data_IF_507402642771
#
_entry.id   IF_507402642771
#
_cell.length_a   1.000
_cell.length_b   1.000
_cell.length_c   1.000
_cell.angle_alpha   90.00
_cell.angle_beta   90.00
_cell.angle_gamma   90.00
#
_symmetry.space_group_name_H-M   'P 1'
#
loop_
_entity.id
_entity.type
_entity.pdbx_description
1 polymer ?
#
# COMPACT_ATOMS: atom_id res chain seq x y z
N UNK A 1 42.35 -20.38 62.73
CA UNK A 1 43.31 -20.87 60.84
C UNK A 1 42.21 -20.50 60.01
N UNK A 2 41.64 -19.53 59.58
CA UNK A 2 40.78 -19.42 58.17
C UNK A 2 41.97 -19.47 57.02
N UNK A 3 40.91 -20.62 56.19
CA UNK A 3 41.06 -20.54 54.90
C UNK A 3 40.02 -21.20 54.14
N UNK A 4 39.63 -20.88 53.00
CA UNK A 4 38.36 -19.79 52.67
C UNK A 4 37.63 -20.92 51.91
N UNK A 5 36.57 -19.98 51.27
CA UNK A 5 35.44 -19.98 49.70
C UNK A 5 35.62 -20.88 49.02
N UNK A 6 34.57 -22.05 49.51
CA UNK A 6 33.71 -22.52 48.56
C UNK A 6 33.52 -21.28 47.35
N UNK A 7 34.51 -21.04 46.44
CA UNK A 7 33.56 -20.27 45.04
C UNK A 7 32.83 -21.09 44.22
N UNK A 8 31.54 -21.37 44.60
CA UNK A 8 30.65 -21.99 43.95
C UNK A 8 30.86 -21.51 42.43
N UNK A 9 31.71 -21.19 41.24
CA UNK A 9 31.64 -20.95 40.34
C UNK A 9 30.43 -20.70 39.73
N UNK A 10 29.66 -19.71 39.55
CA UNK A 10 28.75 -19.42 38.25
C UNK A 10 27.67 -20.16 37.17
N UNK A 11 27.91 -21.68 37.37
CA UNK A 11 27.56 -22.65 36.51
C UNK A 11 25.95 -22.34 36.20
N UNK A 12 25.09 -21.38 36.63
CA UNK A 12 23.91 -21.17 36.96
C UNK A 12 23.35 -20.41 35.75
N UNK A 13 24.29 -19.28 35.91
CA UNK A 13 23.61 -17.69 35.41
C UNK A 13 23.62 -18.02 33.70
N UNK A 14 24.71 -18.83 33.45
CA UNK A 14 24.76 -18.87 31.76
C UNK A 14 23.92 -20.06 31.28
N UNK A 15 24.00 -21.11 32.04
CA UNK A 15 22.47 -22.09 31.65
C UNK A 15 21.10 -21.00 31.74
N UNK A 16 21.07 -20.42 33.14
CA UNK A 16 19.75 -19.62 32.74
C UNK A 16 19.38 -18.85 31.95
N UNK A 17 19.98 -18.51 31.58
CA UNK A 17 20.44 -16.87 30.28
C UNK A 17 20.41 -17.89 29.02
N UNK A 18 20.95 -19.12 28.39
CA UNK A 18 21.04 -20.03 27.69
C UNK A 18 19.42 -20.83 27.61
N UNK A 19 18.91 -21.20 28.70
CA UNK A 19 17.69 -21.45 28.79
C UNK A 19 16.56 -20.27 28.22
N UNK A 20 16.64 -19.70 28.32
CA UNK A 20 15.90 -18.12 28.23
C UNK A 20 15.73 -17.58 27.07
N UNK A 21 16.82 -17.37 26.27
CA UNK A 21 17.36 -17.29 25.08
C UNK A 21 16.75 -18.74 24.12
N UNK A 22 16.88 -19.69 24.81
CA UNK A 22 16.25 -20.75 23.41
C UNK A 22 14.67 -21.13 23.91
N UNK A 23 14.34 -20.87 25.19
CA UNK A 23 12.90 -21.01 24.97
C UNK A 23 12.29 -19.54 24.08
N UNK A 24 13.01 -18.11 23.99
CA UNK A 24 12.33 -17.12 23.60
C UNK A 24 12.67 -17.45 22.17
N UNK A 25 13.48 -18.00 21.56
CA UNK A 25 13.83 -18.85 20.27
C UNK A 25 13.18 -19.35 19.76
N UNK A 26 13.06 -20.42 20.44
CA UNK A 26 11.72 -21.71 20.45
C UNK A 26 10.24 -21.15 20.42
N UNK A 27 9.75 -20.21 21.35
CA UNK A 27 9.21 -19.27 21.01
C UNK A 27 8.21 -18.77 19.70
N UNK A 28 9.52 -17.71 19.60
CA UNK A 28 9.88 -17.65 17.92
C UNK A 28 9.67 -17.80 16.86
N UNK A 29 10.13 -19.14 16.96
CA UNK A 29 9.77 -20.14 15.97
C UNK A 29 8.27 -20.37 15.66
N UNK A 30 7.74 -20.92 17.05
CA UNK A 30 6.54 -21.19 16.89
C UNK A 30 4.94 -20.21 16.38
N UNK A 31 5.82 -18.56 16.77
CA UNK A 31 4.76 -17.51 16.39
C UNK A 31 5.20 -17.03 14.65
N UNK A 32 6.34 -17.41 14.42
CA UNK A 32 7.31 -16.92 13.27
C UNK A 32 6.11 -18.04 12.24
N UNK A 33 5.92 -19.03 12.39
CA UNK A 33 5.35 -19.89 11.58
C UNK A 33 3.45 -19.30 11.03
N UNK A 34 2.90 -19.07 12.19
CA UNK A 34 1.66 -18.38 12.13
C UNK A 34 1.47 -16.73 11.39
N UNK A 35 2.45 -16.31 11.45
CA UNK A 35 2.69 -15.30 10.99
C UNK A 35 3.14 -15.19 9.55
N UNK A 36 4.04 -15.66 9.15
CA UNK A 36 4.60 -16.31 8.04
C UNK A 36 3.37 -16.65 7.02
N UNK A 37 2.58 -17.78 7.59
CA UNK A 37 1.25 -18.06 6.33
C UNK A 37 -0.10 -16.89 6.72
N UNK A 38 -0.16 -15.88 7.96
CA UNK A 38 -0.74 -14.56 7.82
C UNK A 38 -0.65 -13.80 6.63
N UNK A 39 1.21 -13.55 6.36
CA UNK A 39 1.55 -12.72 5.85
C UNK A 39 1.52 -12.99 4.26
N UNK A 40 1.54 -14.40 3.97
CA UNK A 40 1.39 -15.20 2.87
C UNK A 40 -0.16 -14.76 2.46
N UNK A 41 -1.36 -14.91 3.02
CA UNK A 41 -2.68 -15.12 2.84
C UNK A 41 -3.08 -13.38 2.51
N UNK A 42 -2.19 -13.01 3.58
CA UNK A 42 -2.41 -11.39 3.09
C UNK A 42 -1.80 -10.82 2.16
N UNK A 43 -0.54 -11.28 1.28
CA UNK A 43 0.14 -10.48 0.19
C UNK A 43 -0.41 -11.48 -0.52
N UNK A 44 -0.92 -12.47 -1.16
CA UNK A 44 -1.79 -13.10 -1.68
C UNK A 44 -3.07 -13.17 -1.92
N UNK A 45 -3.65 -12.46 -1.08
CA UNK A 45 -4.58 -11.60 -1.43
C UNK A 45 -4.93 -10.39 -2.19
N UNK A 46 -3.92 -9.82 -1.70
CA UNK A 46 -3.77 -8.31 -2.50
C UNK A 46 -2.77 -8.63 -3.65
N UNK A 47 -2.66 -9.85 -3.96
CA UNK A 47 -1.58 -10.11 -5.65
C UNK A 47 -2.91 -10.67 -6.70
N UNK A 48 -4.10 -11.23 -5.48
CA UNK A 48 -4.76 -12.22 -6.57
C UNK A 48 -5.87 -11.06 -7.00
N UNK A 49 -6.15 -10.12 -6.06
CA UNK A 49 -7.33 -8.81 -6.00
C UNK A 49 -6.73 -8.22 -7.60
N UNK A 50 -5.35 -7.78 -7.73
CA UNK A 50 -4.79 -7.23 -9.00
C UNK A 50 -4.66 -7.75 -10.15
N UNK A 51 -4.48 -8.99 -9.90
CA UNK A 51 -4.48 -10.27 -10.74
C UNK A 51 -5.73 -10.82 -11.64
N UNK A 52 -6.85 -10.57 -10.77
CA UNK A 52 -8.31 -11.00 -10.85
C UNK A 52 -9.14 -9.49 -12.16
N UNK A 53 -8.37 -8.70 -11.88
CA UNK A 53 -8.85 -7.05 -13.02
C UNK A 53 -8.51 -7.59 -14.50
N UNK A 54 -7.48 -8.40 -14.50
CA UNK A 54 -6.69 -8.59 -15.56
C UNK A 54 -7.20 -10.13 -16.48
N UNK A 55 -7.15 -11.19 -15.34
CA UNK A 55 -7.79 -12.50 -16.18
C UNK A 55 -8.59 -12.83 -14.77
N UNK A 56 -9.64 -13.77 -15.40
CA UNK A 56 -10.32 -14.93 -14.93
C UNK A 56 -10.36 -15.21 -13.63
N UNK A 57 -11.09 -14.77 -12.52
CA UNK A 57 -11.30 -15.10 -10.94
C UNK A 57 -10.26 -16.42 -10.61
N UNK A 58 -11.18 -17.16 -11.52
CA UNK A 58 -10.37 -18.92 -11.03
C UNK A 58 -8.41 -19.06 -11.70
N UNK A 59 -8.71 -18.37 -12.41
CA UNK A 59 -6.94 -18.51 -13.31
C UNK A 59 -6.21 -17.78 -11.48
N UNK A 60 -6.69 -16.72 -11.57
CA UNK A 60 -5.68 -15.57 -11.10
C UNK A 60 -5.51 -16.11 -9.66
N UNK A 61 -6.60 -17.04 -9.09
CA UNK A 61 -6.54 -17.90 -7.64
C UNK A 61 -5.05 -18.76 -7.88
N UNK A 62 -5.19 -19.62 -8.71
CA UNK A 62 -4.13 -20.30 -9.38
C UNK A 62 -2.86 -20.21 -9.20
N UNK A 63 -2.67 -18.96 -10.06
CA UNK A 63 -1.42 -18.09 -10.13
C UNK A 63 -1.51 -18.13 -8.67
N UNK A 64 -1.91 -16.93 -8.30
CA UNK A 64 -1.41 -16.82 -7.14
C UNK A 64 -1.06 -17.45 -5.96
N UNK A 65 -1.66 -18.46 -5.61
CA UNK A 65 -1.13 -19.60 -5.13
C UNK A 65 0.19 -20.58 -5.43
N UNK A 66 0.47 -20.57 -6.32
CA UNK A 66 1.69 -20.96 -7.21
C UNK A 66 2.90 -19.63 -6.72
N UNK A 67 2.40 -18.39 -6.76
CA UNK A 67 3.46 -17.52 -6.83
C UNK A 67 4.04 -17.09 -5.25
N UNK A 68 2.97 -17.22 -4.42
CA UNK A 68 3.16 -17.64 -2.91
C UNK A 68 3.79 -18.23 -2.28
N UNK A 69 3.53 -19.63 -2.85
CA UNK A 69 4.00 -21.11 -2.48
C UNK A 69 5.77 -20.89 -3.17
N UNK A 70 6.09 -20.29 -4.29
CA UNK A 70 7.22 -19.83 -5.06
C UNK A 70 8.06 -19.51 -3.79
N UNK A 71 7.54 -17.84 -3.54
CA UNK A 71 8.27 -17.38 -2.32
C UNK A 71 9.04 -17.99 -1.10
N UNK A 72 7.30 -18.80 -0.38
CA UNK A 72 8.26 -19.43 0.58
C UNK A 72 9.09 -20.19 0.52
N UNK A 73 8.54 -21.06 -0.38
CA UNK A 73 9.36 -22.37 -0.74
C UNK A 73 11.04 -22.01 -1.17
N UNK A 74 11.24 -21.12 -1.82
CA UNK A 74 12.70 -20.64 -2.54
C UNK A 74 12.90 -19.95 -1.17
N UNK A 75 12.40 -19.06 -0.27
CA UNK A 75 13.36 -18.34 0.90
C UNK A 75 13.23 -19.13 1.98
N UNK A 76 13.11 -20.63 1.87
CA UNK A 76 13.65 -21.76 2.49
C UNK A 76 14.78 -22.03 1.99
N UNK A 77 14.21 -22.91 0.86
CA UNK A 77 15.64 -23.38 0.43
C UNK A 77 16.93 -22.64 0.10
N UNK A 78 16.69 -20.88 0.07
CA UNK A 78 17.75 -20.19 -0.05
C UNK A 78 18.61 -19.75 1.05
N UNK A 79 17.53 -20.68 2.41
CA UNK A 79 18.51 -20.62 3.85
C UNK A 79 19.31 -21.64 3.90
N UNK A 80 18.90 -22.85 3.37
CA UNK A 80 19.81 -23.92 3.74
C UNK A 80 20.78 -23.99 2.69
N UNK A 81 21.17 -23.28 1.37
CA UNK A 81 21.74 -23.21 0.12
C UNK A 81 23.11 -21.90 0.48
N UNK A 82 24.32 -23.15 0.89
CA UNK A 82 25.58 -22.06 0.56
C UNK A 82 26.43 -21.64 -0.29
N UNK A 83 26.23 -20.56 -0.55
CA UNK A 83 27.03 -20.11 -2.09
C UNK A 83 27.99 -20.27 -3.07
N UNK A 84 29.10 -21.12 -1.91
CA UNK A 84 30.23 -21.38 -1.77
C UNK A 84 30.16 -22.61 -2.29
N UNK A 85 29.31 -23.67 -2.04
CA UNK A 85 29.36 -24.96 -2.13
C UNK A 85 28.31 -25.17 -3.60
N UNK A 86 27.56 -24.51 -3.68
CA UNK A 86 26.39 -24.72 -5.05
C UNK A 86 26.09 -23.30 -5.71
N UNK A 87 26.87 -22.83 -6.57
CA UNK A 87 26.35 -21.42 -7.18
C UNK A 87 25.56 -21.39 -8.06
N UNK A 88 25.04 -22.57 -9.11
CA UNK A 88 24.48 -22.69 -9.71
C UNK A 88 22.98 -22.86 -9.36
N UNK A 89 22.67 -23.67 -8.57
CA UNK A 89 21.50 -24.14 -7.62
C UNK A 89 21.17 -22.71 -6.97
N UNK A 90 22.25 -21.95 -6.50
CA UNK A 90 21.54 -20.69 -5.66
C UNK A 90 21.09 -19.65 -6.68
N UNK A 91 21.78 -19.30 -7.57
CA UNK A 91 21.53 -18.68 -8.55
C UNK A 91 19.90 -18.88 -9.53
N UNK A 92 20.20 -20.18 -9.44
CA UNK A 92 18.11 -20.53 -9.49
C UNK A 92 17.32 -20.46 -8.88
N UNK A 93 17.32 -20.34 -7.38
CA UNK A 93 16.47 -19.88 -6.43
C UNK A 93 16.31 -18.82 -6.58
N UNK A 94 17.05 -18.02 -6.14
CA UNK A 94 17.70 -16.81 -6.25
C UNK A 94 16.66 -15.80 -7.43
N UNK A 95 17.00 -16.28 -8.64
CA UNK A 95 15.98 -15.55 -10.05
C UNK A 95 14.54 -16.09 -9.61
N UNK A 96 14.54 -17.09 -9.40
CA UNK A 96 13.09 -17.59 -9.25
C UNK A 96 12.08 -16.92 -7.84
N UNK A 97 12.66 -16.88 -6.81
CA UNK A 97 12.58 -16.06 -5.92
C UNK A 97 12.17 -14.34 -6.28
N UNK A 98 13.09 -13.63 -7.10
CA UNK A 98 13.42 -12.56 -7.19
C UNK A 98 12.02 -12.12 -8.91
N UNK A 99 11.74 -13.16 -9.30
CA UNK A 99 10.64 -13.14 -10.49
C UNK A 99 9.00 -13.40 -9.52
N UNK A 100 9.07 -13.78 -8.70
CA UNK A 100 7.88 -14.80 -7.76
C UNK A 100 7.86 -12.59 -7.30
N UNK A 101 8.96 -12.70 -6.45
CA UNK A 101 8.43 -11.11 -5.89
C UNK A 101 8.33 -10.05 -6.84
N UNK A 102 8.62 -10.43 -8.17
CA UNK A 102 8.38 -8.86 -8.97
C UNK A 102 7.38 -9.24 -9.62
N UNK A 103 6.30 -10.31 -9.36
CA UNK A 103 4.67 -10.84 -9.81
C UNK A 103 4.50 -9.80 -8.77
N UNK A 104 4.36 -10.67 -7.74
CA UNK A 104 3.42 -10.63 -6.47
C UNK A 104 3.39 -8.92 -6.28
N UNK A 105 4.99 -8.13 -6.10
CA UNK A 105 4.52 -6.68 -6.08
C UNK A 105 4.05 -5.51 -6.87
N UNK A 106 3.79 -6.49 -8.18
CA UNK A 106 3.14 -5.42 -9.47
C UNK A 106 2.02 -5.50 -9.18
N UNK A 107 1.32 -6.79 -9.03
CA UNK A 107 -0.03 -7.04 -8.82
C UNK A 107 -0.82 -6.68 -7.56
N UNK A 108 0.12 -6.52 -6.92
CA UNK A 108 -0.14 -6.35 -5.04
C UNK A 108 -0.42 -4.52 -5.00
N UNK A 109 0.70 -3.82 -6.03
CA UNK A 109 0.62 -2.56 -6.21
C UNK A 109 -0.37 -1.96 -6.56
N UNK A 110 -1.25 -2.74 -7.66
CA UNK A 110 -2.91 -1.98 -7.54
C UNK A 110 -3.66 -2.04 -6.88
N UNK A 111 -3.94 -2.92 -6.10
CA UNK A 111 -4.51 -2.43 -4.94
C UNK A 111 -4.27 -1.50 -4.11
N UNK A 112 -3.17 -1.13 -3.45
CA UNK A 112 -2.39 -0.03 -2.76
C UNK A 112 -2.12 1.20 -3.64
N UNK A 113 -2.47 1.00 -4.94
CA UNK A 113 -2.52 2.29 -5.57
C UNK A 113 -3.92 3.14 -5.30
N UNK A 114 -4.95 2.34 -5.46
CA UNK A 114 -6.22 2.09 -5.55
C UNK A 114 -6.61 2.90 -4.38
N UNK A 115 -6.15 2.74 -3.13
CA UNK A 115 -6.77 3.42 -2.08
C UNK A 115 -5.86 4.07 -2.04
N UNK A 116 -4.27 4.56 -2.57
CA UNK A 116 -3.65 5.75 -2.47
C UNK A 116 -4.30 6.97 -2.90
N UNK A 117 -4.97 6.32 -4.19
CA UNK A 117 -5.59 7.73 -5.28
C UNK A 117 -6.81 8.08 -5.66
N UNK A 118 -7.81 7.29 -4.24
CA UNK A 118 -9.28 7.39 -4.55
C UNK A 118 -9.42 8.81 -4.18
N UNK A 119 -8.87 9.10 -3.00
CA UNK A 119 -9.03 11.02 -2.57
C UNK A 119 -8.61 11.72 -3.00
N UNK A 120 -7.03 11.91 -3.89
CA UNK A 120 -6.87 12.33 -4.59
C UNK A 120 -7.77 12.35 -6.17
N UNK A 121 -8.37 11.58 -6.60
CA UNK A 121 -8.70 11.79 -8.12
C UNK A 121 -10.56 12.40 -7.90
N UNK A 122 -10.81 11.66 -6.25
CA UNK A 122 -12.28 12.18 -5.85
C UNK A 122 -12.43 13.91 -6.15
N UNK A 123 -11.14 14.23 -5.08
CA UNK A 123 -11.05 15.83 -5.03
C UNK A 123 -10.56 16.53 -6.61
N UNK A 124 -9.81 15.96 -7.03
CA UNK A 124 -9.82 16.68 -9.11
C UNK A 124 -10.76 16.32 -9.44
N UNK A 125 -11.93 15.41 -9.46
CA UNK A 125 -13.11 15.63 -10.02
C UNK A 125 -14.07 16.34 -9.74
N UNK A 126 -13.99 16.84 -8.10
CA UNK A 126 -14.94 17.51 -7.47
C UNK A 126 -14.82 19.24 -8.17
N UNK A 127 -13.35 19.06 -8.30
CA UNK A 127 -12.51 20.71 -8.47
C UNK A 127 -13.05 20.86 -9.95
N UNK A 128 -12.68 19.75 -10.56
CA UNK A 128 -13.05 20.07 -12.55
C UNK A 128 -14.31 20.11 -12.17
N UNK A 129 -15.24 19.94 -11.58
CA UNK A 129 -16.74 20.30 -11.41
C UNK A 129 -17.29 21.83 -11.30
N UNK A 130 -16.50 21.60 -9.96
CA UNK A 130 -16.74 23.31 -9.35
C UNK A 130 -15.77 24.45 -10.38
N UNK A 131 -14.96 23.91 -10.82
CA UNK A 131 -14.29 24.87 -12.03
C UNK A 131 -15.42 25.30 -12.97
N UNK A 132 -15.61 23.91 -13.42
CA UNK A 132 -16.56 23.82 -15.09
C UNK A 132 -17.79 24.97 -14.47
N UNK A 133 -18.61 24.71 -13.53
CA UNK A 133 -19.72 25.05 -13.02
C UNK A 133 -19.22 26.91 -12.90
N UNK A 134 -17.99 26.98 -12.28
CA UNK A 134 -17.72 28.56 -11.84
C UNK A 134 -17.64 29.25 -13.30
N UNK A 135 -17.10 28.51 -14.38
CA UNK A 135 -16.69 29.44 -15.37
C UNK A 135 -18.18 29.69 -16.18
N UNK A 136 -18.87 28.74 -16.29
CA UNK A 136 -20.10 29.04 -16.44
C UNK A 136 -20.91 29.85 -16.07
N UNK A 137 -21.04 30.19 -14.75
CA UNK A 137 -21.66 30.94 -13.97
C UNK A 137 -20.82 32.26 -14.16
N UNK A 138 -20.02 32.73 -14.00
CA UNK A 138 -19.00 33.71 -14.74
C UNK A 138 -19.45 34.52 -15.78
N UNK A 139 -19.02 33.26 -16.77
CA UNK A 139 -20.12 33.60 -18.03
C UNK A 139 -21.31 34.27 -18.37
N UNK A 140 -22.54 33.49 -17.22
CA UNK A 140 -23.59 34.23 -17.51
C UNK A 140 -23.91 35.05 -16.75
N UNK A 141 -22.83 35.90 -15.86
CA UNK A 141 -22.97 36.70 -14.78
C UNK A 141 -22.84 37.59 -15.86
N UNK A 142 -20.95 38.07 -16.52
CA UNK A 142 -20.84 38.37 -17.47
C UNK A 142 -22.31 39.11 -18.90
N UNK A 143 -22.96 38.30 -18.94
CA UNK A 143 -23.94 38.45 -20.00
C UNK A 143 -24.88 39.07 -19.24
N UNK A 144 -25.45 38.87 -17.68
CA UNK A 144 -26.51 39.62 -17.14
C UNK A 144 -26.14 40.79 -16.85
N UNK A 145 -24.87 40.96 -17.02
CA UNK A 145 -24.28 42.44 -16.59
C UNK A 145 -24.88 43.64 -17.63
N UNK A 146 -23.74 42.82 -18.93
CA UNK A 146 -24.39 43.29 -20.31
C UNK A 146 -25.50 43.50 -20.73
N UNK A 147 -26.70 43.01 -20.85
CA UNK A 147 -27.71 43.14 -20.90
C UNK A 147 -28.66 44.36 -19.68
N UNK A 148 -28.49 43.89 -18.42
CA UNK A 148 -28.83 45.04 -17.62
C UNK A 148 -28.39 46.39 -18.51
N UNK A 149 -27.02 46.58 -18.78
CA UNK A 149 -26.68 47.76 -19.06
C UNK A 149 -27.33 48.52 -20.24
N UNK A 150 -27.32 47.64 -20.94
CA UNK A 150 -28.28 47.58 -22.10
C UNK A 150 -29.52 48.30 -22.13
N UNK A 151 -30.36 47.95 -21.38
CA UNK A 151 -31.46 48.36 -21.11
C UNK A 151 -31.94 49.19 -20.18
N UNK A 152 -30.96 49.56 -19.42
CA UNK A 152 -30.30 51.08 -18.69
C UNK A 152 -30.26 52.20 -19.63
N UNK A 153 -29.72 51.79 -20.38
CA UNK A 153 -29.34 52.52 -21.58
C UNK A 153 -30.47 53.54 -22.68
N UNK A 154 -31.17 52.07 -22.72
CA UNK A 154 -32.35 52.38 -23.50
C UNK A 154 -33.77 52.92 -23.18
N UNK A 155 -33.81 52.62 -21.57
CA UNK A 155 -34.62 53.51 -20.70
C UNK A 155 -34.00 54.77 -20.29
N UNK A 156 -32.88 55.27 -20.46
CA UNK A 156 -32.92 56.63 -20.33
C UNK A 156 -32.89 57.56 -21.41
N UNK A 157 -32.79 56.43 -22.22
CA UNK A 157 -33.23 57.24 -24.03
C UNK A 157 -34.42 57.12 -24.13
N UNK A 158 -35.24 56.13 -23.91
CA UNK A 158 -36.61 56.52 -24.01
C UNK A 158 -37.86 57.76 -22.56
N UNK A 159 -36.41 57.67 -21.62
CA UNK A 159 -36.93 58.63 -20.99
C UNK A 159 -36.68 60.21 -21.31
N UNK A 160 -35.38 60.23 -22.31
CA UNK A 160 -34.93 61.76 -22.85
C UNK A 160 -36.26 61.98 -23.96
N UNK A 161 -36.57 61.04 -24.91
CA UNK A 161 -36.90 61.16 -25.98
C UNK A 161 -38.58 61.75 -25.35
N UNK A 162 -39.69 60.73 -23.98
CA UNK A 162 -40.43 61.30 -23.81
C UNK A 162 -40.28 62.97 -22.87
N UNK A 163 -38.85 63.23 -22.44
CA UNK A 163 -39.01 64.94 -21.61
C UNK A 163 -39.18 65.47 -23.26
N UNK A 164 -38.04 65.07 -23.89
CA UNK A 164 -38.31 66.24 -25.31
C UNK A 164 -39.61 66.69 -25.83
N UNK A 165 -40.29 65.52 -25.82
CA UNK A 165 -41.75 65.25 -26.31
C UNK A 165 -42.65 65.98 -25.41
N UNK A 166 -42.37 66.12 -24.08
CA UNK A 166 -43.30 67.18 -23.43
C UNK A 166 -43.03 68.46 -23.49
N UNK A 167 -41.71 68.56 -23.68
CA UNK A 167 -41.39 70.19 -23.98
C UNK A 167 -40.94 70.31 -25.57
N UNK A 168 -41.57 69.63 -26.37
CA UNK A 168 -41.65 70.41 -27.81
C UNK A 168 -40.67 70.08 -28.54
N UNK A 169 -39.57 69.88 -28.04
CA UNK A 169 -37.85 70.23 -28.37
C UNK A 169 -37.37 68.87 -29.18
N UNK A 170 -38.63 67.31 -29.45
CA UNK A 170 -38.07 66.56 -30.18
C UNK A 170 -38.13 66.70 -31.47
N UNK A 171 -37.07 65.95 -32.06
CA UNK A 171 -36.86 66.06 -33.43
C UNK A 171 -38.00 65.82 -34.72
N UNK A 172 -38.92 64.84 -34.34
CA UNK A 172 -39.46 64.29 -34.88
C UNK A 172 -41.19 65.04 -35.05
N UNK A 173 -40.91 66.33 -34.16
CA UNK A 173 -42.41 66.82 -33.99
C UNK A 173 -42.54 67.48 -34.97
N UNK A 174 -43.21 67.84 -35.85
CA UNK A 174 -43.66 68.86 -36.73
C UNK A 174 -43.55 70.25 -36.67
N UNK A 175 -43.40 71.26 -37.94
CA UNK A 175 -42.96 72.67 -37.50
C UNK A 175 -44.22 73.08 -36.65
N UNK A 176 -45.00 72.71 -36.83
CA UNK A 176 -46.47 73.66 -36.61
C UNK A 176 -46.73 73.04 -34.59
N UNK A 177 -46.26 72.47 -34.32
CA UNK A 177 -46.13 71.87 -32.47
C UNK A 177 -44.79 72.35 -31.83
N UNK A 178 -44.18 72.55 -32.52
CA UNK A 178 -42.35 72.39 -31.91
C UNK A 178 -42.53 73.76 -30.74
N UNK A 179 -42.14 73.44 -29.63
CA UNK A 179 -42.39 74.24 -28.61
C UNK A 179 -42.97 74.74 -27.92
N UNK A 180 -44.17 73.71 -28.24
CA UNK A 180 -45.12 74.19 -27.16
C UNK A 180 -45.45 72.67 -25.64
N UNK A 181 -45.88 73.15 -24.68
CA UNK A 181 -44.86 72.22 -23.58
C UNK A 181 -46.76 71.63 -23.41
N UNK A 182 -46.49 69.95 -22.94
CA UNK A 182 -47.36 69.43 -21.99
C UNK A 182 -47.73 68.38 -22.76
N UNK A 183 -49.03 67.43 -22.45
CA UNK A 183 -49.28 66.43 -22.51
C UNK A 183 -50.05 65.78 -23.44
N UNK A 184 -49.24 66.38 -24.86
CA UNK A 184 -49.97 66.34 -26.22
C UNK A 184 -49.84 64.99 -26.64
N UNK A 185 -50.67 64.40 -28.24
CA UNK A 185 -50.37 62.84 -28.17
C UNK A 185 -49.14 62.20 -28.43
N UNK A 186 -48.06 63.15 -28.62
CA UNK A 186 -46.83 62.81 -29.10
C UNK A 186 -46.07 62.70 -27.60
N UNK A 187 -46.49 63.46 -26.51
CA UNK A 187 -45.90 62.83 -25.20
C UNK A 187 -46.46 61.82 -24.96
N UNK A 188 -47.66 61.58 -25.01
CA UNK A 188 -48.47 60.51 -24.68
C UNK A 188 -47.75 59.07 -25.26
N UNK A 189 -47.41 59.06 -26.45
CA UNK A 189 -46.65 58.16 -27.24
C UNK A 189 -45.11 57.61 -26.50
N UNK A 190 -44.53 59.03 -26.43
CA UNK A 190 -42.85 58.40 -26.23
C UNK A 190 -43.12 58.19 -24.46
N UNK A 191 -44.28 58.35 -23.73
CA UNK A 191 -44.48 58.53 -22.39
C UNK A 191 -44.89 57.00 -22.08
N UNK A 192 -45.49 55.96 -23.39
CA UNK A 192 -46.21 54.97 -23.17
C UNK A 192 -45.17 54.29 -23.72
N UNK A 193 -44.02 54.09 -24.65
CA UNK A 193 -42.89 53.70 -24.61
C UNK A 193 -42.27 53.36 -23.70
N UNK A 194 -41.81 54.63 -22.78
CA UNK A 194 -41.21 54.66 -21.38
C UNK A 194 -41.57 53.64 -20.55
N UNK A 195 -42.83 53.94 -20.55
CA UNK A 195 -43.84 53.86 -18.94
C UNK A 195 -43.45 51.57 -19.49
N UNK A 196 -43.46 51.44 -20.79
CA UNK A 196 -43.45 49.90 -21.24
C UNK A 196 -42.05 49.18 -21.25
N UNK A 197 -41.17 49.95 -20.97
CA UNK A 197 -39.91 49.67 -21.01
C UNK A 197 -39.28 49.87 -19.41
N UNK A 198 -39.50 50.21 -18.81
CA UNK A 198 -39.82 50.20 -17.51
C UNK A 198 -40.54 48.93 -17.26
N UNK A 199 -41.44 48.87 -17.26
CA UNK A 199 -42.42 47.49 -17.03
C UNK A 199 -40.96 46.43 -17.31
N UNK A 200 -40.97 46.08 -18.69
CA UNK A 200 -39.90 45.25 -19.34
C UNK A 200 -38.48 44.89 -18.15
N UNK A 201 -38.12 46.49 -17.82
CA UNK A 201 -36.68 46.39 -17.08
C UNK A 201 -37.34 45.31 -15.75
N UNK A 202 -38.32 45.84 -14.81
CA UNK A 202 -38.68 45.30 -13.72
C UNK A 202 -38.82 43.85 -13.79
N UNK A 203 -39.59 43.78 -14.60
CA UNK A 203 -40.10 41.76 -15.05
C UNK A 203 -38.94 41.65 -14.98
N UNK A 204 -37.72 41.11 -15.89
CA UNK A 204 -36.71 41.27 -16.07
C UNK A 204 -35.35 41.24 -14.86
N UNK A 205 -35.55 42.22 -14.37
CA UNK A 205 -34.94 42.53 -12.73
C UNK A 205 -35.09 41.10 -11.84
N UNK A 206 -37.00 40.95 -11.59
CA UNK A 206 -37.22 39.76 -10.90
C UNK A 206 -37.14 38.49 -11.29
N UNK A 207 -36.85 38.63 -12.97
CA UNK A 207 -36.23 36.76 -13.46
C UNK A 207 -34.51 36.59 -12.85
N UNK A 208 -34.05 37.86 -13.01
CA UNK A 208 -32.88 37.51 -12.71
C UNK A 208 -32.27 37.71 -11.18
N UNK A 209 -33.39 38.11 -10.40
CA UNK A 209 -33.07 37.83 -8.71
C UNK A 209 -33.57 35.92 -8.41
N UNK A 210 -34.30 35.65 -9.34
CA UNK A 210 -34.70 34.07 -9.17
C UNK A 210 -33.46 33.29 -9.97
N UNK A 211 -32.69 34.28 -10.85
CA UNK A 211 -31.83 32.78 -11.43
C UNK A 211 -30.33 33.46 -10.07
N UNK A 212 -30.38 34.86 -9.63
CA UNK A 212 -29.57 34.13 -8.72
C UNK A 212 -29.33 33.67 -7.18
N UNK A 213 -30.93 32.98 -6.87
CA UNK A 213 -31.31 32.58 -5.76
C UNK A 213 -30.76 30.91 -6.43
N UNK A 214 -31.01 30.62 -8.01
CA UNK A 214 -30.68 29.24 -7.99
C UNK A 214 -29.33 29.49 -7.94
N UNK A 215 -28.51 30.48 -8.62
CA UNK A 215 -26.91 30.09 -8.74
C UNK A 215 -26.77 29.57 -6.98
N UNK A 216 -27.00 30.82 -6.09
CA UNK A 216 -26.56 30.05 -4.66
C UNK A 216 -27.04 28.65 -4.12
N UNK A 217 -28.14 28.51 -4.76
CA UNK A 217 -28.21 26.84 -4.29
C UNK A 217 -27.61 26.08 -5.08
N UNK A 218 -27.40 26.21 -6.36
CA UNK A 218 -26.16 25.26 -7.38
C UNK A 218 -25.02 25.13 -6.47
N UNK A 219 -24.87 26.62 -5.98
CA UNK A 219 -23.71 26.65 -5.12
C UNK A 219 -23.52 25.93 -3.52
N UNK A 220 -24.11 26.27 -2.90
CA UNK A 220 -24.44 25.25 -2.12
C UNK A 220 -24.63 23.37 -2.14
N UNK A 221 -25.59 22.93 -3.14
CA UNK A 221 -25.24 21.87 -3.40
C UNK A 221 -24.04 21.42 -3.71
N UNK A 222 -23.27 21.86 -4.33
CA UNK A 222 -22.06 21.81 -4.86
C UNK A 222 -20.66 21.69 -3.92
N UNK A 223 -21.28 22.61 -2.92
CA UNK A 223 -20.25 22.23 -1.66
C UNK A 223 -20.81 21.08 -0.57
N UNK A 224 -22.02 20.83 -0.84
CA UNK A 224 -22.44 19.57 -0.02
C UNK A 224 -21.96 17.85 -0.71
N UNK A 225 -21.44 18.37 -2.09
CA UNK A 225 -21.03 17.02 -2.68
C UNK A 225 -20.11 16.48 -1.56
N UNK A 226 -19.30 17.28 -1.09
CA UNK A 226 -18.05 16.91 -0.26
C UNK A 226 -18.62 16.19 1.18
N UNK A 227 -19.41 16.59 1.64
CA UNK A 227 -19.89 16.10 3.02
C UNK A 227 -20.56 15.17 3.28
N UNK A 228 -21.91 15.12 2.04
CA UNK A 228 -23.42 14.21 2.07
C UNK A 228 -23.04 12.51 2.12
N UNK A 229 -23.10 11.85 2.89
CA UNK A 229 -22.95 10.32 2.77
C UNK A 229 -23.75 10.21 1.40
N UNK A 230 -24.87 10.40 1.14
CA UNK A 230 -25.67 10.07 0.17
C UNK A 230 -25.08 11.06 -0.78
N UNK A 231 -23.95 10.45 -2.11
CA UNK A 231 -23.69 11.29 -2.95
C UNK A 231 -24.47 11.48 -4.19
N UNK A 232 -25.00 10.37 -4.01
CA UNK A 232 -26.25 10.14 -5.47
C UNK A 232 -27.12 11.15 -5.48
N UNK A 233 -27.98 11.31 -4.59
CA UNK A 233 -28.50 12.16 -3.94
C UNK A 233 -28.57 13.79 -4.32
N UNK A 234 -27.40 13.63 -3.80
CA UNK A 234 -26.88 15.24 -4.13
C UNK A 234 -26.44 15.83 -5.43
N UNK A 235 -25.95 14.76 -6.09
CA UNK A 235 -24.78 14.53 -7.52
C UNK A 235 -26.37 15.17 -8.26
N UNK A 236 -27.77 14.01 -8.06
CA UNK A 236 -28.73 14.34 -9.05
C UNK A 236 -29.25 15.84 -9.00
N UNK A 237 -29.59 16.60 -7.55
CA UNK A 237 -29.78 17.85 -7.14
C UNK A 237 -28.65 19.08 -7.61
N UNK A 238 -27.54 19.02 -7.48
CA UNK A 238 -26.86 19.49 -7.84
C UNK A 238 -26.76 20.22 -9.71
N UNK A 239 -26.91 18.34 -10.40
CA UNK A 239 -27.60 18.18 -11.83
C UNK A 239 -28.53 18.96 -12.17
N UNK A 240 -29.97 18.63 -11.37
CA UNK A 240 -30.82 18.93 -11.86
C UNK A 240 -31.08 20.91 -11.60
N UNK A 241 -30.67 21.56 -10.37
CA UNK A 241 -30.74 22.91 -10.33
C UNK A 241 -30.08 23.30 -11.47
N UNK A 242 -28.57 22.75 -12.40
CA UNK A 242 -27.54 23.42 -13.29
C UNK A 242 -28.50 23.34 -14.21
N UNK A 243 -29.23 22.28 -14.82
CA UNK A 243 -30.45 22.25 -15.65
C UNK A 243 -31.57 23.70 -15.90
N UNK A 244 -31.99 23.75 -14.75
CA UNK A 244 -32.66 24.91 -13.85
C UNK A 244 -32.40 25.51 -14.73
N UNK A 245 -30.95 26.57 -14.58
CA UNK A 245 -30.09 27.52 -14.32
C UNK A 245 -30.04 27.63 -15.81
N UNK A 246 -29.60 26.64 -16.67
CA UNK A 246 -29.35 26.78 -18.19
C UNK A 246 -30.76 26.54 -19.10
N UNK A 247 -31.95 26.40 -18.41
CA UNK A 247 -33.32 26.72 -19.01
C UNK A 247 -33.96 27.74 -18.81
N UNK A 248 -33.35 28.58 -17.43
CA UNK A 248 -33.42 30.19 -17.14
C UNK A 248 -32.81 31.05 -17.93
N UNK A 249 -32.22 30.60 -18.49
CA UNK A 249 -30.85 31.39 -19.07
C UNK A 249 -31.00 31.33 -20.52
N UNK A 250 -31.24 30.60 -21.09
CA UNK A 250 -32.06 30.14 -22.33
C UNK A 250 -33.23 30.70 -22.65
N UNK A 251 -34.13 30.84 -21.60
CA UNK A 251 -35.48 31.73 -21.72
C UNK A 251 -35.17 32.96 -21.29
N UNK A 252 -33.99 33.81 -21.06
CA UNK A 252 -33.85 35.15 -21.03
C UNK A 252 -33.01 35.60 -22.14
N UNK A 253 -31.95 35.10 -22.73
CA UNK A 253 -31.57 35.41 -23.94
C UNK A 253 -32.25 35.14 -25.20
N UNK A 254 -33.17 34.11 -25.28
CA UNK A 254 -34.04 34.02 -26.28
C UNK A 254 -35.10 35.30 -26.56
N UNK A 255 -35.38 36.05 -25.60
CA UNK A 255 -36.15 36.95 -25.00
C UNK A 255 -35.38 38.50 -26.42
N UNK A 256 -33.68 38.50 -26.08
CA UNK A 256 -32.88 39.47 -26.59
C UNK A 256 -32.00 38.89 -27.62
N UNK A 257 -31.74 37.99 -28.69
CA UNK A 257 -31.35 37.36 -29.68
C UNK A 257 -29.84 37.46 -29.54
N UNK A 258 -29.05 37.78 -27.81
CA UNK A 258 -27.76 37.29 -27.78
C UNK A 258 -27.24 36.09 -27.67
N UNK A 259 -26.03 35.69 -27.89
CA UNK A 259 -25.32 34.69 -27.89
C UNK A 259 -25.11 34.07 -26.61
N UNK A 260 -25.47 33.05 -26.04
CA UNK A 260 -25.41 32.37 -24.62
C UNK A 260 -23.79 31.73 -24.58
N UNK A 261 -22.95 31.21 -23.31
CA UNK A 261 -21.95 30.77 -23.07
C UNK A 261 -21.87 29.41 -23.49
N UNK A 262 -21.32 28.62 -24.20
CA UNK A 262 -21.44 26.83 -24.26
C UNK A 262 -21.50 26.38 -22.85
N UNK A 263 -22.15 25.64 -22.80
CA UNK A 263 -22.70 25.04 -21.83
C UNK A 263 -21.77 23.84 -21.64
N UNK A 264 -20.84 23.44 -20.23
CA UNK A 264 -19.90 22.28 -20.39
C UNK A 264 -21.06 21.12 -19.85
N UNK A 265 -20.09 20.33 -20.87
CA UNK A 265 -20.53 18.88 -20.88
C UNK A 265 -20.10 18.31 -19.09
N UNK A 266 -21.19 18.42 -18.31
CA UNK A 266 -20.83 17.70 -16.92
C UNK A 266 -20.44 16.47 -16.94
N UNK A 267 -19.50 15.74 -15.94
CA UNK A 267 -19.42 14.22 -15.96
C UNK A 267 -19.58 13.60 -15.57
N UNK A 268 -20.62 12.19 -15.89
CA UNK A 268 -21.80 11.38 -15.07
C UNK A 268 -21.71 11.21 -13.09
N UNK A 269 -22.68 10.68 -13.00
CA UNK A 269 -22.60 10.36 -11.52
C UNK A 269 -21.88 8.98 -11.71
N UNK A 270 -22.01 8.20 -12.53
CA UNK A 270 -20.99 6.86 -13.11
C UNK A 270 -19.38 6.78 -13.03
N UNK A 271 -19.24 8.15 -13.92
CA UNK A 271 -17.72 8.79 -13.93
C UNK A 271 -16.85 9.29 -12.48
N UNK A 272 -18.10 10.03 -12.35
CA UNK A 272 -17.77 11.08 -10.67
C UNK A 272 -17.22 10.02 -9.17
N UNK A 273 -18.42 8.85 -9.49
CA UNK A 273 -18.16 7.35 -8.34
C UNK A 273 -17.12 6.15 -9.14
N UNK A 274 -16.68 6.72 -10.37
CA UNK A 274 -15.96 5.64 -10.70
C UNK A 274 -14.89 5.33 -10.29
N UNK A 275 -14.49 4.07 -9.22
CA UNK A 275 -13.18 3.75 -9.15
C UNK A 275 -12.10 3.88 -9.93
N UNK A 276 -10.90 3.71 -9.26
CA UNK A 276 -9.48 3.66 -10.21
C UNK A 276 -9.17 2.55 -10.70
N UNK A 277 -9.98 2.15 -12.06
CA UNK A 277 -9.38 1.13 -12.91
C UNK A 277 -7.93 1.04 -13.15
N UNK A 278 -7.64 -0.92 -12.94
CA UNK A 278 -5.98 -0.74 -13.11
C UNK A 278 -5.84 -0.66 -14.58
N UNK A 279 -4.46 0.17 -15.21
CA UNK A 279 -4.60 0.28 -16.65
C UNK A 279 -2.76 0.65 -16.76
N UNK A 280 -2.19 0.40 -17.77
CA UNK A 280 -0.94 0.11 -17.73
C UNK A 280 -0.19 1.81 -18.03
N UNK A 281 -1.32 2.65 -17.86
CA UNK A 281 -1.28 4.41 -17.65
C UNK A 281 -0.96 4.38 -16.28
N UNK A 282 -0.92 3.97 -15.11
CA UNK A 282 -1.10 4.44 -13.85
C UNK A 282 0.30 4.17 -13.74
N UNK A 283 1.31 3.47 -14.41
CA UNK A 283 2.96 3.71 -14.09
C UNK A 283 3.29 4.71 -14.22
N UNK A 284 2.64 5.84 -15.62
CA UNK A 284 3.10 6.76 -15.50
C UNK A 284 2.40 8.02 -14.01
N UNK A 285 1.96 7.40 -13.06
CA UNK A 285 1.62 8.32 -11.58
C UNK A 285 1.96 7.38 -10.90
N UNK A 286 3.12 6.81 -11.15
CA UNK A 286 3.87 6.06 -9.60
C UNK A 286 3.85 6.35 -8.48
N UNK A 287 3.08 5.91 -7.78
CA UNK A 287 3.06 6.24 -6.12
C UNK A 287 3.93 4.84 -5.54
N UNK A 288 5.04 5.96 -5.22
CA UNK A 288 6.13 5.16 -4.08
C UNK A 288 5.80 4.92 -2.73
N UNK A 289 4.74 5.32 -1.99
CA UNK A 289 3.43 4.72 -0.96
C UNK A 289 3.66 3.55 -1.40
N UNK A 290 2.70 3.43 -2.16
CA UNK A 290 2.10 2.02 -3.17
C UNK A 290 2.92 0.84 -3.27
N UNK A 291 4.16 1.16 -3.90
CA UNK A 291 5.33 0.12 -4.08
C UNK A 291 5.80 -0.46 -2.59
N UNK A 292 6.09 0.71 -1.75
CA UNK A 292 6.89 0.40 -0.58
C UNK A 292 5.88 -0.59 0.28
N UNK A 293 4.50 -0.38 0.70
CA UNK A 293 3.93 -0.97 0.86
C UNK A 293 3.68 -2.07 0.22
N UNK A 294 3.33 -2.53 -1.09
CA UNK A 294 3.46 -3.89 -1.16
C UNK A 294 4.65 -4.09 -1.60
N UNK A 295 5.98 -3.81 -1.72
CA UNK A 295 6.85 -4.97 -1.08
C UNK A 295 7.33 -5.01 -0.18
N UNK A 296 7.01 -4.21 1.13
CA UNK A 296 7.26 -4.32 2.25
C UNK A 296 6.47 -6.12 3.12
N UNK A 297 5.38 -6.26 2.38
CA UNK A 297 4.47 -7.63 3.09
C UNK A 297 5.47 -8.75 2.39
N UNK A 298 6.12 -9.01 1.03
CA UNK A 298 7.02 -10.28 0.24
C UNK A 298 8.20 -9.68 0.98
N UNK A 299 8.44 -8.71 1.38
CA UNK A 299 10.05 -8.67 2.49
C UNK A 299 9.90 -9.28 3.46
N UNK A 300 8.69 -8.50 4.26
CA UNK A 300 8.88 -9.52 5.49
C UNK A 300 8.54 -10.75 5.25
N UNK A 301 7.64 -11.43 4.56
CA UNK A 301 7.53 -12.71 4.28
C UNK A 301 8.53 -13.84 3.99
N UNK A 302 10.10 -13.09 2.91
CA UNK A 302 11.17 -13.35 3.10
C UNK A 302 11.74 -13.73 4.03
N UNK A 303 12.11 -12.29 4.57
CA UNK A 303 12.84 -12.80 5.77
C UNK A 303 12.43 -13.69 7.13
N UNK A 304 11.37 -13.09 7.58
CA UNK A 304 10.82 -14.33 7.93
C UNK A 304 10.90 -15.93 8.01
N UNK A 305 10.46 -16.06 6.72
CA UNK A 305 10.89 -17.77 5.86
C UNK A 305 12.10 -17.88 6.05
N UNK A 306 13.09 -16.78 5.84
CA UNK A 306 14.48 -16.94 5.42
C UNK A 306 15.09 -17.61 7.25
N UNK A 307 14.34 -16.94 8.31
CA UNK A 307 14.48 -16.80 9.26
C UNK A 307 14.48 -18.01 10.15
N UNK A 308 13.20 -18.70 9.69
CA UNK A 308 12.49 -19.99 10.14
C UNK A 308 13.58 -21.05 10.36
N UNK A 309 15.03 -20.94 9.11
CA UNK A 309 15.70 -21.88 8.47
C UNK A 309 16.83 -21.72 9.30
N UNK A 310 17.20 -20.51 9.63
CA UNK A 310 18.31 -19.89 10.51
C UNK A 310 18.19 -19.90 11.76
N UNK A 311 17.08 -19.55 12.54
CA UNK A 311 16.87 -19.59 13.75
C UNK A 311 17.00 -20.96 14.70
N UNK A 312 17.82 -20.89 15.70
CA UNK A 312 18.17 -22.07 16.46
C UNK A 312 17.61 -23.44 16.58
N UNK A 313 18.59 -24.44 16.63
CA UNK A 313 18.02 -25.64 16.76
C UNK A 313 16.90 -26.08 18.05
N UNK A 314 16.55 -27.31 18.08
CA UNK A 314 15.70 -27.24 19.11
C UNK A 314 16.36 -27.68 20.24
N UNK A 315 16.32 -27.14 21.77
CA UNK A 315 16.74 -27.89 22.97
C UNK A 315 16.81 -29.08 22.76
N UNK A 316 18.57 -29.86 23.36
CA UNK A 316 19.01 -31.01 23.94
C UNK A 316 18.65 -31.26 25.31
N UNK A 317 17.72 -32.19 25.79
CA UNK A 317 17.67 -32.81 27.04
C UNK A 317 19.13 -32.82 27.48
N UNK A 318 19.47 -33.13 28.60
CA UNK A 318 20.80 -33.25 29.16
C UNK A 318 21.14 -34.98 29.02
N UNK A 319 19.78 -35.43 28.63
CA UNK A 319 20.18 -37.11 28.22
C UNK A 319 20.74 -37.12 26.83
N UNK A 320 20.31 -36.46 26.14
CA UNK A 320 20.12 -36.29 24.79
C UNK A 320 21.62 -35.73 24.43
N UNK A 321 22.05 -34.82 25.00
CA UNK A 321 23.35 -34.17 24.56
C UNK A 321 24.71 -35.40 25.37
N UNK A 322 24.32 -35.98 26.41
CA UNK A 322 25.49 -36.81 26.72
C UNK A 322 25.53 -38.04 25.80
N UNK A 323 24.05 -38.40 25.20
CA UNK A 323 23.86 -39.69 23.93
C UNK A 323 24.82 -39.21 23.18
N UNK A 324 24.56 -37.79 22.69
CA UNK A 324 24.77 -37.10 21.17
C UNK A 324 26.78 -36.87 21.48
N UNK A 325 26.88 -36.75 22.54
CA UNK A 325 28.56 -36.50 22.55
C UNK A 325 29.51 -37.84 23.01
N UNK A 326 28.60 -38.97 23.33
CA UNK A 326 29.53 -39.94 23.29
C UNK A 326 29.17 -41.32 22.24
N UNK A 327 28.51 -40.68 20.93
CA UNK A 327 28.16 -41.07 19.88
C UNK A 327 29.09 -40.07 18.44
N UNK A 328 29.03 -38.84 18.97
CA UNK A 328 30.28 -37.98 18.53
C UNK A 328 31.59 -38.81 18.01
N UNK A 329 32.19 -39.00 19.51
CA UNK A 329 33.11 -39.56 19.56
C UNK A 329 33.53 -40.87 19.05
N UNK A 330 32.45 -41.61 18.63
CA UNK A 330 32.66 -42.51 17.95
C UNK A 330 33.05 -42.57 16.44
N UNK A 331 33.13 -41.02 15.81
CA UNK A 331 33.35 -40.47 14.73
C UNK A 331 35.22 -40.61 14.60
N UNK A 332 35.81 -40.87 13.48
CA UNK A 332 37.45 -40.83 13.95
C UNK A 332 38.00 -39.70 12.46
N UNK A 333 36.68 -39.43 11.40
CA UNK A 333 37.29 -38.90 10.44
C UNK A 333 36.50 -37.19 10.54
N UNK A 334 37.45 -36.49 10.85
CA UNK A 334 36.91 -35.05 10.72
C UNK A 334 37.54 -33.93 9.75
N UNK A 335 37.20 -33.48 8.81
CA UNK A 335 37.67 -32.59 8.34
C UNK A 335 37.17 -30.69 8.10
N UNK A 336 38.00 -30.25 7.82
CA UNK A 336 37.14 -28.99 7.71
C UNK A 336 36.96 -28.81 6.56
N UNK A 337 35.85 -28.75 5.82
CA UNK A 337 35.33 -27.89 4.60
C UNK A 337 35.64 -26.73 4.08
N UNK A 338 35.68 -26.23 3.02
CA UNK A 338 35.73 -24.93 2.11
C UNK A 338 35.08 -23.79 3.09
N UNK A 339 33.93 -24.14 3.99
CA UNK A 339 33.30 -23.39 4.57
C UNK A 339 33.61 -22.71 5.75
N UNK A 340 34.98 -23.72 6.56
CA UNK A 340 35.51 -23.47 7.66
C UNK A 340 34.70 -23.99 8.81
N UNK A 341 33.82 -25.09 8.37
CA UNK A 341 33.00 -25.58 8.96
C UNK A 341 33.77 -27.23 9.30
N UNK A 342 33.76 -27.88 10.01
CA UNK A 342 34.00 -29.21 10.71
C UNK A 342 32.91 -30.22 10.10
N UNK A 343 33.34 -31.31 9.16
CA UNK A 343 32.82 -32.37 8.81
C UNK A 343 32.78 -33.66 8.50
N UNK A 344 31.91 -34.34 8.85
CA UNK A 344 32.23 -35.58 9.53
C UNK A 344 31.76 -36.31 7.94
N UNK A 345 31.87 -37.59 7.84
CA UNK A 345 31.72 -38.38 6.87
C UNK A 345 31.21 -39.54 7.78
N UNK A 346 29.43 -39.81 6.99
CA UNK A 346 28.72 -40.78 7.38
C UNK A 346 29.36 -41.91 6.82
N UNK A 347 29.43 -42.36 5.72
CA UNK A 347 29.39 -43.79 5.12
C UNK A 347 30.65 -44.49 5.75
N UNK A 348 30.28 -45.98 6.15
CA UNK A 348 31.39 -46.78 6.03
C UNK A 348 32.77 -46.58 5.42
N UNK A 349 33.87 -46.25 6.15
CA UNK A 349 35.17 -46.85 5.67
C UNK A 349 35.20 -47.99 4.83
N UNK A 350 35.99 -48.53 4.36
CA UNK A 350 36.06 -49.70 3.20
C UNK A 350 37.34 -50.78 4.36
N UNK A 351 37.22 -50.54 5.56
CA UNK A 351 37.69 -50.97 7.09
C UNK A 351 36.81 -51.15 7.86
N UNK A 352 35.74 -50.76 8.03
CA UNK A 352 34.41 -50.53 8.65
C UNK A 352 33.38 -51.78 8.01
N UNK A 353 33.98 -51.90 6.57
CA UNK A 353 32.59 -52.67 5.76
C UNK A 353 33.11 -54.06 5.98
N UNK A 354 34.68 -54.33 6.04
CA UNK A 354 35.58 -55.59 5.66
C UNK A 354 34.99 -56.09 7.21
N UNK A 355 35.13 -55.12 7.90
CA UNK A 355 34.95 -55.75 9.94
C UNK A 355 33.47 -56.23 10.58
N UNK A 356 32.72 -55.73 9.58
CA UNK A 356 31.05 -55.89 9.62
C UNK A 356 31.26 -54.93 10.96
N UNK A 357 31.61 -53.62 11.26
CA UNK A 357 31.05 -52.90 12.14
C UNK A 357 29.67 -52.21 12.23
N UNK A 358 28.57 -51.97 13.21
CA UNK A 358 27.36 -51.40 13.58
C UNK A 358 27.63 -50.14 13.45
N UNK A 359 27.41 -49.18 12.52
CA UNK A 359 26.68 -47.63 12.64
C UNK A 359 25.99 -47.45 12.84
N UNK A 360 25.02 -48.53 13.61
CA UNK A 360 23.75 -47.81 13.80
C UNK A 360 23.32 -46.53 14.96
N UNK A 361 24.28 -46.61 16.13
CA UNK A 361 24.79 -45.24 16.77
C UNK A 361 25.49 -44.20 16.44
N UNK A 362 25.90 -44.07 14.99
CA UNK A 362 26.32 -43.05 14.25
C UNK A 362 25.09 -42.65 13.10
N UNK A 363 24.26 -43.49 12.67
CA UNK A 363 23.02 -43.11 11.99
C UNK A 363 22.41 -42.07 12.60
N UNK A 364 22.16 -43.12 13.92
CA UNK A 364 21.30 -42.56 15.06
C UNK A 364 21.31 -41.13 15.30
N UNK A 365 23.11 -40.44 16.06
CA UNK A 365 23.14 -39.83 16.05
C UNK A 365 23.29 -38.34 15.38
N UNK A 366 23.48 -38.81 13.93
CA UNK A 366 23.53 -38.26 12.73
C UNK A 366 21.79 -38.06 12.37
N UNK A 367 21.26 -38.47 12.33
CA UNK A 367 19.85 -38.40 12.30
C UNK A 367 18.90 -37.67 13.07
N UNK A 368 19.32 -37.74 14.29
CA UNK A 368 18.82 -36.79 15.89
C UNK A 368 19.25 -35.26 15.32
N UNK A 369 20.93 -35.24 15.34
CA UNK A 369 21.19 -33.89 15.29
C UNK A 369 20.95 -33.25 13.68
N UNK A 370 20.67 -34.26 12.69
CA UNK A 370 20.05 -33.28 11.60
C UNK A 370 18.58 -33.39 11.67
N UNK A 371 17.83 -33.21 12.46
CA UNK A 371 16.24 -33.53 12.85
C UNK A 371 16.32 -32.25 13.67
N UNK A 372 16.94 -31.82 14.53
CA UNK A 372 17.30 -30.69 15.32
C UNK A 372 17.89 -29.74 14.88
N UNK A 373 18.48 -29.87 13.77
CA UNK A 373 18.82 -28.99 12.67
C UNK A 373 20.96 -28.22 13.85
N UNK A 374 21.38 -29.61 14.57
CA UNK A 374 23.12 -29.09 14.57
C UNK A 374 23.79 -30.00 13.75
N UNK A 375 23.76 -30.25 12.84
CA UNK A 375 23.55 -30.68 11.64
C UNK A 375 23.45 -30.45 10.96
N UNK A 376 23.95 -30.21 9.39
CA UNK A 376 23.55 -29.43 7.59
C UNK A 376 24.11 -30.54 6.73
N UNK A 377 23.12 -31.17 6.59
CA UNK A 377 23.35 -32.34 5.02
C UNK A 377 24.71 -31.37 4.07
N UNK A 378 26.07 -32.05 3.90
CA UNK A 378 26.22 -31.29 3.09
C UNK A 378 26.13 -32.19 1.10
N UNK A 379 26.46 -33.41 1.47
CA UNK A 379 26.17 -34.04 0.08
C UNK A 379 25.49 -35.64 1.02
N UNK A 380 25.13 -36.78 0.08
CA UNK A 380 24.43 -37.70 0.80
C UNK A 380 25.42 -38.65 1.46
N UNK A 381 26.67 -38.15 1.65
CA UNK A 381 27.84 -39.12 2.58
C UNK A 381 28.35 -38.45 3.48
N UNK A 382 28.29 -36.86 3.39
CA UNK A 382 28.58 -36.57 4.20
C UNK A 382 28.09 -35.06 4.96
N UNK A 383 27.98 -34.96 6.32
CA UNK A 383 27.45 -33.72 7.26
C UNK A 383 28.82 -32.68 7.89
N UNK A 384 28.14 -31.41 7.83
CA UNK A 384 28.79 -30.18 8.32
C UNK A 384 28.33 -29.79 9.84
N UNK A 385 28.87 -29.29 10.42
CA UNK A 385 28.41 -28.72 11.91
C UNK A 385 28.07 -27.39 12.20
N UNK A 386 26.65 -27.27 12.31
CA UNK A 386 25.98 -26.02 12.59
C UNK A 386 26.83 -25.28 13.43
N UNK A 387 26.93 -24.12 13.31
CA UNK A 387 27.67 -23.05 14.33
C UNK A 387 27.11 -23.15 15.76
N UNK A 388 25.97 -23.89 15.55
CA UNK A 388 24.91 -23.46 17.03
C UNK A 388 25.64 -25.27 18.15
N UNK A 389 26.43 -25.72 17.30
CA UNK A 389 26.85 -27.41 17.62
C UNK A 389 28.16 -26.86 18.67
N UNK A 390 28.99 -25.99 18.16
CA UNK A 390 30.47 -25.60 18.73
C UNK A 390 30.07 -24.89 19.57
N UNK A 391 29.49 -24.15 20.33
CA UNK A 391 29.79 -23.96 21.88
C UNK A 391 28.71 -24.75 23.15
N UNK A 392 27.92 -25.85 22.41
CA UNK A 392 27.48 -26.77 23.21
C UNK A 392 28.53 -28.03 23.55
N UNK A 393 29.53 -28.74 22.73
CA UNK A 393 30.65 -28.91 22.60
C UNK A 393 31.48 -28.73 23.32
N UNK A 394 32.14 -27.26 23.19
CA UNK A 394 33.12 -26.83 23.73
C UNK A 394 32.68 -26.47 25.31
N UNK A 395 31.34 -25.87 25.59
CA UNK A 395 31.42 -26.46 27.28
C UNK A 395 31.60 -27.93 27.46
N UNK A 396 30.91 -28.84 26.83
CA UNK A 396 31.04 -30.32 27.70
C UNK A 396 32.67 -30.33 27.98
N UNK A 397 33.41 -30.16 26.66
CA UNK A 397 34.91 -30.67 26.78
C UNK A 397 35.71 -29.72 27.99
N UNK A 398 35.64 -28.44 27.84
CA UNK A 398 35.60 -27.44 29.31
C UNK A 398 35.50 -28.66 30.35
N UNK A 399 34.25 -28.64 30.67
CA UNK A 399 33.78 -29.02 32.12
C UNK A 399 34.64 -30.47 32.31
N UNK A 400 34.70 -31.60 31.15
CA UNK A 400 35.79 -32.78 31.31
C UNK A 400 36.96 -32.48 31.73
N UNK A 401 37.74 -31.04 31.02
CA UNK A 401 38.88 -30.69 31.15
C UNK A 401 38.95 -30.59 32.58
N UNK A 402 38.17 -29.51 33.34
CA UNK A 402 37.97 -29.37 34.42
C UNK A 402 38.23 -30.62 35.69
N UNK A 403 37.63 -31.81 35.22
CA UNK A 403 37.25 -32.47 35.64
C UNK A 403 38.58 -33.89 36.13
N UNK A 404 38.77 -33.80 34.76
CA UNK A 404 40.56 -34.00 34.67
C UNK A 404 40.98 -33.49 35.21
N UNK A 405 41.54 -32.50 35.37
CA UNK A 405 42.79 -31.83 35.73
C UNK A 405 42.42 -32.09 37.59
N UNK A 406 41.14 -31.63 37.63
CA UNK A 406 41.06 -31.96 39.55
C UNK A 406 40.97 -33.30 39.88
N UNK A 407 41.34 -34.64 38.81
CA UNK A 407 41.56 -35.95 39.35
C UNK A 407 42.89 -35.89 39.31
N UNK A 408 43.58 -35.16 38.41
CA UNK A 408 45.77 -35.38 38.48
C UNK A 408 45.84 -34.59 39.42
N UNK A 409 45.13 -32.95 39.99
CA UNK A 409 45.51 -32.52 41.32
C UNK A 409 45.27 -33.89 42.20
N UNK A 410 44.25 -34.38 42.50
CA UNK A 410 43.82 -35.39 43.56
C UNK A 410 44.65 -36.56 43.47
N UNK A 411 45.72 -37.24 42.72
CA UNK A 411 46.41 -37.88 42.51
C UNK A 411 47.47 -37.59 43.34
N UNK A 412 48.00 -39.02 44.61
CA UNK A 412 48.56 -38.39 45.37
C UNK A 412 49.65 -38.71 44.50
N UNK A 413 51.24 -37.83 44.91
CA UNK A 413 52.20 -38.09 44.24
C UNK A 413 53.09 -39.69 44.45
N UNK A 414 53.17 -40.65 44.27
CA UNK A 414 53.22 -41.79 44.23
C UNK A 414 54.56 -41.88 43.36
N UNK A 415 55.61 -40.99 43.73
CA UNK A 415 57.14 -41.36 43.41
C UNK A 415 57.78 -40.71 44.73
N UNK A 416 58.27 -41.07 45.54
CA UNK A 416 59.48 -40.93 46.41
C UNK A 416 60.15 -42.03 46.20
N UNK A 417 61.73 -42.10 45.57
CA UNK A 417 62.65 -42.54 45.58
C UNK A 417 63.05 -43.37 46.67
N UNK A 418 62.85 -44.60 46.86
CA UNK A 418 64.22 -45.05 47.71
C UNK A 418 65.10 -46.50 46.15
#
# INVERSE_FOLDING_TARGET
MNNPSIKIRSTGLGYFINRIQTLFVSMLRIWTIPIVLMLSLSSGFTTYYGLSHFITPWIALVITVAIQSIIVICSLEMAGIHWKANRMRYFTVVASLSVAIAASVTFSYFKFYEISEQETLHINRLNQLRQQTKDYLDGILQVKSQMLHQQKLDLEKASLDASQAYFGTHNQIGPGYKNQVGEGPFWRHYNQIYQEKKQTLQQQEQAFQALDSNIRLLQSNLNQLDVTNDKEATYSQFLKNYQDIQLGVNQLASSMGMSLPDAPLLMTYKQFVEEVKPSFAMWRGFSWFAFACAAMVDFFTVLLSYRLEFTAPGPLTIQEEELVFECLRQFTEFRINENDELEMVIEKSELEKARRYSDWSRMFVVGLLLSRGFLRKVDDRTVEFAPNLYPLIAEKMSDKIAALKQKAAAAPSAVSHE
#
